data_IF_994336414667
#
_entry.id   IF_994336414667
#
_cell.length_a   1.000
_cell.length_b   1.000
_cell.length_c   1.000
_cell.angle_alpha   90.00
_cell.angle_beta   90.00
_cell.angle_gamma   90.00
#
_symmetry.space_group_name_H-M   'P 1'
#
loop_
_entity.id
_entity.type
_entity.pdbx_description
1 polymer ?
#
# COMPACT_ATOMS: atom_id res chain seq x y z
N UNK A 1 4.01 -24.58 4.33
CA UNK A 1 4.23 -23.42 5.09
C UNK A 1 5.07 -22.04 3.97
N UNK A 2 3.77 -21.88 3.64
CA UNK A 2 4.44 -20.93 2.44
C UNK A 2 4.78 -19.60 3.09
N UNK A 3 5.58 -19.11 2.85
CA UNK A 3 6.44 -18.21 3.14
C UNK A 3 6.26 -16.98 2.10
N UNK A 4 5.30 -15.96 2.27
CA UNK A 4 5.08 -14.87 1.91
C UNK A 4 6.44 -13.59 1.75
N UNK A 5 7.46 -13.47 0.40
CA UNK A 5 8.22 -12.20 0.62
C UNK A 5 7.40 -11.02 0.17
N UNK A 6 7.00 -10.80 1.36
CA UNK A 6 6.50 -8.97 0.67
C UNK A 6 7.76 -7.92 0.10
N UNK A 7 7.73 -7.78 -1.11
CA UNK A 7 8.77 -6.50 -1.37
C UNK A 7 7.66 -5.01 -1.54
N UNK A 8 8.23 -4.41 -0.22
CA UNK A 8 6.99 -3.22 -0.82
C UNK A 8 7.72 -2.24 -1.81
N UNK A 9 7.18 -1.43 -2.58
CA UNK A 9 7.89 -0.69 -3.63
C UNK A 9 7.20 -0.11 -3.52
N UNK A 10 7.08 1.81 -3.98
CA UNK A 10 6.32 2.89 -4.22
C UNK A 10 7.30 4.27 -5.35
N UNK A 11 6.75 3.11 -6.23
CA UNK A 11 6.63 4.17 -7.74
C UNK A 11 5.64 4.26 -8.43
N UNK A 12 5.38 5.17 -9.25
CA UNK A 12 3.89 5.56 -9.63
C UNK A 12 3.56 4.50 -10.59
N UNK A 13 3.82 3.17 -10.70
CA UNK A 13 3.11 1.97 -11.67
C UNK A 13 3.14 0.86 -10.65
N UNK A 14 3.50 0.67 -9.07
CA UNK A 14 3.45 -0.51 -8.92
C UNK A 14 3.00 -0.06 -7.04
N UNK A 15 2.16 -0.02 -6.12
CA UNK A 15 1.99 0.29 -5.06
C UNK A 15 1.70 -1.01 -3.87
N UNK A 16 2.18 -1.49 -3.02
CA UNK A 16 2.12 -2.47 -1.98
C UNK A 16 2.18 -1.96 -0.90
N UNK A 17 0.94 -1.59 -0.34
CA UNK A 17 1.16 -0.75 1.44
C UNK A 17 0.92 -1.93 2.13
N UNK A 18 1.88 -2.51 2.87
CA UNK A 18 1.80 -3.17 4.24
C UNK A 18 2.47 -1.94 5.64
N UNK A 19 1.96 -1.45 6.18
CA UNK A 19 2.63 -0.56 7.37
C UNK A 19 3.38 -0.88 7.78
N UNK A 20 4.60 -0.21 7.81
CA UNK A 20 6.05 -0.18 8.57
C UNK A 20 6.19 1.07 8.56
N UNK A 21 6.76 1.53 10.19
CA UNK A 21 7.10 3.04 10.61
C UNK A 21 8.73 3.30 9.87
N UNK A 22 8.66 4.06 9.49
CA UNK A 22 9.62 4.36 9.11
C UNK A 22 10.20 5.86 9.29
N UNK A 23 10.96 5.86 10.04
CA UNK A 23 11.32 7.15 10.75
C UNK A 23 12.47 8.05 9.55
N UNK A 24 12.12 8.72 9.09
CA UNK A 24 13.55 9.77 8.30
C UNK A 24 12.85 10.54 8.46
N UNK A 25 13.99 11.46 8.24
CA UNK A 25 14.27 13.43 8.67
C UNK A 25 13.70 13.64 7.47
N UNK A 26 12.76 14.15 7.40
CA UNK A 26 11.30 15.14 6.64
C UNK A 26 11.76 16.58 6.91
N UNK A 27 12.32 17.29 6.02
CA UNK A 27 11.92 18.93 6.28
C UNK A 27 10.64 19.18 6.57
N UNK A 28 9.86 20.04 7.34
CA UNK A 28 8.46 20.31 7.39
C UNK A 28 8.32 21.61 6.83
N UNK A 29 7.21 21.53 5.93
CA UNK A 29 6.86 22.78 5.81
C UNK A 29 5.39 22.82 6.02
N UNK A 30 4.98 24.05 6.51
CA UNK A 30 3.39 23.92 7.59
C UNK A 30 2.59 23.64 5.93
N UNK A 31 1.76 22.93 6.26
CA UNK A 31 0.43 22.28 4.93
C UNK A 31 0.65 21.03 3.74
N UNK A 32 1.85 20.86 3.75
CA UNK A 32 2.23 20.14 2.51
C UNK A 32 2.20 18.48 3.45
N UNK A 33 2.23 17.49 2.05
CA UNK A 33 2.91 16.14 2.55
C UNK A 33 4.53 16.33 2.21
N UNK A 34 5.22 15.92 2.98
CA UNK A 34 6.35 15.54 3.22
C UNK A 34 7.08 14.96 1.68
N UNK A 35 8.04 15.61 1.30
CA UNK A 35 8.68 15.68 -0.24
C UNK A 35 10.53 15.49 -0.05
N UNK A 36 10.74 14.34 -0.71
CA UNK A 36 12.35 14.20 -1.49
C UNK A 36 12.61 15.42 -1.45
N UNK A 37 13.33 16.15 -1.36
CA UNK A 37 13.88 17.42 -2.21
C UNK A 37 12.77 18.25 -2.90
N UNK A 38 11.70 18.58 -2.25
CA UNK A 38 11.02 18.72 -2.16
C UNK A 38 9.59 18.47 -3.71
N UNK A 39 10.36 17.50 -4.30
CA UNK A 39 9.94 16.92 -5.62
C UNK A 39 8.93 15.40 -5.20
N UNK A 40 9.71 14.52 -4.34
CA UNK A 40 8.20 13.48 -4.42
C UNK A 40 8.17 12.88 -3.09
N UNK A 41 6.85 12.59 -3.09
CA UNK A 41 5.98 12.27 -1.47
C UNK A 41 6.23 10.61 -1.09
N UNK A 42 7.76 10.00 -1.57
CA UNK A 42 8.02 8.98 -1.22
C UNK A 42 10.01 9.25 -0.90
N UNK A 43 10.38 8.26 -0.04
CA UNK A 43 11.53 8.44 0.34
C UNK A 43 12.24 6.94 -0.60
N UNK A 44 11.16 6.51 -0.96
CA UNK A 44 12.31 4.79 -1.80
C UNK A 44 11.23 4.96 -2.84
N UNK A 45 12.31 4.60 -4.05
CA UNK A 45 11.32 4.57 -5.32
C UNK A 45 12.18 3.54 -6.65
N UNK A 46 11.42 3.09 -7.57
CA UNK A 46 12.51 2.23 -8.46
C UNK A 46 12.59 4.14 -9.34
N UNK A 47 13.40 3.83 -10.57
CA UNK A 47 13.49 5.07 -11.29
C UNK A 47 14.03 6.28 -10.80
N UNK A 48 13.74 7.55 -11.19
CA UNK A 48 14.11 8.81 -10.80
C UNK A 48 15.55 8.71 -10.52
N UNK A 49 16.38 8.26 -11.33
CA UNK A 49 17.81 8.75 -10.76
C UNK A 49 18.64 9.74 -10.84
N UNK A 50 17.67 11.49 -10.86
CA UNK A 50 18.15 12.40 -10.47
C UNK A 50 18.28 12.50 -8.50
N UNK A 51 17.34 11.84 -8.72
CA UNK A 51 16.75 11.93 -6.93
C UNK A 51 17.84 10.69 -6.03
N UNK A 52 18.26 10.17 -6.49
CA UNK A 52 19.14 8.53 -6.27
C UNK A 52 19.75 8.98 -5.01
N UNK A 53 20.13 10.20 -4.77
CA UNK A 53 21.28 10.61 -3.77
C UNK A 53 20.30 10.68 -2.10
N UNK A 54 18.90 10.86 -2.45
CA UNK A 54 18.25 11.04 -1.66
C UNK A 54 17.29 10.08 -1.40
N UNK A 55 17.06 9.24 -2.53
CA UNK A 55 15.77 8.38 -2.74
C UNK A 55 16.60 6.77 -3.14
N UNK A 56 16.27 5.87 -1.73
CA UNK A 56 16.62 4.61 -1.99
C UNK A 56 15.74 3.75 -3.37
N UNK A 57 16.25 2.62 -3.60
CA UNK A 57 15.69 1.49 -4.18
C UNK A 57 15.45 0.31 -3.79
N UNK A 58 15.94 0.13 -2.33
CA UNK A 58 16.00 -1.21 -1.22
C UNK A 58 14.57 -1.20 -0.77
N UNK A 59 13.95 -2.28 -1.07
CA UNK A 59 12.80 -2.54 -0.64
C UNK A 59 12.46 -2.86 0.88
N UNK A 60 11.46 -2.66 1.72
CA UNK A 60 11.43 -3.33 2.74
C UNK A 60 11.00 -4.50 2.85
N UNK A 61 11.73 -5.71 3.02
CA UNK A 61 11.07 -7.34 2.78
C UNK A 61 10.86 -7.64 4.50
N UNK A 62 9.62 -7.84 4.54
CA UNK A 62 9.09 -8.85 5.48
C UNK A 62 8.75 -9.80 5.33
N UNK A 63 8.74 -11.36 5.57
CA UNK A 63 8.62 -12.58 5.72
C UNK A 63 8.12 -13.01 6.89
N UNK A 64 6.47 -13.18 7.09
CA UNK A 64 5.64 -13.60 7.93
C UNK A 64 5.24 -15.22 7.67
N UNK A 65 4.87 -15.91 8.43
CA UNK A 65 4.35 -17.22 8.28
C UNK A 65 2.93 -17.12 8.01
N UNK A 66 1.98 -18.13 7.00
CA UNK A 66 0.51 -17.61 7.09
C UNK A 66 0.50 -19.16 7.95
N UNK A 67 -0.97 -18.22 9.19
CA UNK A 67 -1.38 -19.77 9.92
C UNK A 67 -2.84 -19.60 9.45
N UNK A 68 -3.42 -20.27 10.44
CA UNK A 68 -4.77 -20.58 9.92
C UNK A 68 -5.88 -19.65 10.62
N UNK A 69 -5.68 -18.64 11.26
CA UNK A 69 -6.25 -17.51 11.63
C UNK A 69 -6.09 -16.59 10.41
N UNK A 70 -5.20 -16.64 9.48
CA UNK A 70 -5.61 -15.44 8.76
C UNK A 70 -5.77 -15.94 7.28
N UNK A 71 -7.10 -14.69 7.60
CA UNK A 71 -8.07 -15.20 6.32
C UNK A 71 -7.98 -14.99 4.92
N UNK A 72 -7.23 -13.45 4.98
CA UNK A 72 -7.00 -12.98 3.65
C UNK A 72 -6.04 -11.25 3.64
N UNK A 73 -5.46 -11.52 2.64
CA UNK A 73 -4.09 -10.42 2.04
C UNK A 73 -4.92 -9.10 1.59
N UNK A 74 -4.86 -7.88 1.55
CA UNK A 74 -5.32 -6.86 1.14
C UNK A 74 -3.91 -6.19 0.30
N UNK A 75 -3.70 -5.93 -0.53
CA UNK A 75 -2.88 -5.25 -1.54
C UNK A 75 -3.26 -4.18 -2.23
N UNK A 76 -3.06 -2.84 -2.17
CA UNK A 76 -3.27 -1.79 -2.60
C UNK A 76 -2.92 -0.59 -2.85
N UNK A 77 -3.46 0.08 -3.71
CA UNK A 77 -2.75 1.41 -3.97
C UNK A 77 -3.15 2.36 -2.88
N UNK A 78 -2.30 3.62 -2.62
CA UNK A 78 -2.41 4.73 -2.01
C UNK A 78 -3.99 5.45 -1.98
N UNK A 79 -4.43 5.05 -3.43
CA UNK A 79 -5.63 5.42 -4.01
C UNK A 79 -7.29 4.95 -2.72
N UNK A 80 -6.76 3.53 -2.81
CA UNK A 80 -7.51 2.65 -1.45
C UNK A 80 -7.15 3.56 0.04
N UNK A 81 -6.01 3.58 0.76
CA UNK A 81 -5.74 3.67 2.18
C UNK A 81 -5.70 5.11 1.89
N UNK A 82 -6.02 6.18 1.45
CA UNK A 82 -6.42 7.78 1.56
C UNK A 82 -7.49 7.85 1.74
N UNK A 83 -8.79 7.04 1.73
CA UNK A 83 -9.91 7.15 2.29
C UNK A 83 -10.58 6.00 3.17
N UNK A 84 -9.78 5.03 3.50
CA UNK A 84 -10.16 3.66 4.17
C UNK A 84 -8.83 3.46 5.24
N UNK A 85 -9.57 3.28 6.15
CA UNK A 85 -8.32 2.36 6.99
C UNK A 85 -8.53 0.91 7.12
N UNK A 86 -7.09 0.59 7.38
CA UNK A 86 -6.90 -0.73 7.09
C UNK A 86 -8.21 -2.21 8.07
N UNK A 87 -8.21 -1.52 9.31
CA UNK A 87 -9.84 -2.50 9.33
C UNK A 87 -11.23 -2.32 8.83
N UNK A 88 -11.20 -1.25 8.30
CA UNK A 88 -12.25 -0.64 7.43
C UNK A 88 -12.76 -1.25 6.24
N UNK A 89 -11.26 -1.77 5.46
CA UNK A 89 -11.05 -2.15 4.38
C UNK A 89 -11.07 -3.94 4.36
N UNK A 90 -10.71 -4.21 5.67
CA UNK A 90 -10.75 -5.98 6.21
C UNK A 90 -12.40 -6.29 6.41
N UNK A 91 -13.07 -5.51 7.43
CA UNK A 91 -14.43 -5.58 7.62
C UNK A 91 -15.57 -5.55 6.16
N UNK A 92 -15.21 -4.72 5.82
CA UNK A 92 -15.64 -4.44 4.20
C UNK A 92 -15.93 -5.81 3.11
N UNK A 93 -14.53 -6.65 3.55
CA UNK A 93 -14.56 -7.99 2.21
C UNK A 93 -14.77 -9.08 3.11
N UNK A 94 -15.10 -9.18 4.73
CA UNK A 94 -14.63 -10.73 5.55
C UNK A 94 -15.86 -11.29 5.38
N UNK A 95 -16.96 -11.32 4.87
CA UNK A 95 -18.62 -11.80 4.71
C UNK A 95 -17.63 -12.56 2.94
N UNK A 96 -17.31 -11.68 1.94
CA UNK A 96 -16.70 -12.08 0.73
C UNK A 96 -15.88 -13.04 0.00
N UNK A 97 -16.69 -14.20 -0.36
CA UNK A 97 -15.87 -15.63 -0.15
C UNK A 97 -14.72 -15.31 -1.59
N UNK A 98 -15.48 -14.95 -2.64
CA UNK A 98 -14.99 -14.50 -4.08
C UNK A 98 -14.04 -13.61 -3.87
N UNK A 99 -12.55 -13.76 -3.76
CA UNK A 99 -11.40 -12.68 -3.40
C UNK A 99 -11.69 -11.63 -4.88
N UNK A 100 -12.11 -11.79 -6.19
CA UNK A 100 -12.65 -10.72 -6.96
C UNK A 100 -13.17 -10.00 -7.24
N UNK A 101 -14.30 -10.10 -6.34
CA UNK A 101 -15.31 -9.58 -5.77
C UNK A 101 -15.06 -8.63 -4.44
N UNK A 102 -14.62 -9.03 -3.72
CA UNK A 102 -13.61 -8.80 -2.57
C UNK A 102 -12.63 -7.32 -3.18
N UNK A 103 -11.91 -7.61 -4.16
CA UNK A 103 -11.36 -6.50 -4.90
C UNK A 103 -12.03 -5.72 -5.21
N UNK A 104 -12.98 -5.96 -6.11
CA UNK A 104 -14.26 -5.10 -7.02
C UNK A 104 -14.62 -4.20 -5.47
N UNK A 105 -15.31 -4.79 -4.60
CA UNK A 105 -16.13 -3.83 -3.77
C UNK A 105 -15.21 -3.00 -3.20
N UNK A 106 -13.47 -3.27 -2.52
CA UNK A 106 -12.63 -2.15 -1.64
C UNK A 106 -12.87 -1.43 -3.14
N UNK A 107 -12.70 -1.33 -4.34
CA UNK A 107 -12.41 -0.03 -5.58
C UNK A 107 -13.41 0.39 -5.50
N UNK A 108 -15.00 -0.13 -5.33
CA UNK A 108 -15.76 0.66 -5.63
C UNK A 108 -16.37 1.23 -4.43
N UNK A 109 -16.18 1.22 -3.15
CA UNK A 109 -15.87 1.91 -1.99
C UNK A 109 -15.20 3.37 -1.89
N UNK A 110 -14.30 2.78 -2.73
CA UNK A 110 -12.63 3.90 -2.69
C UNK A 110 -13.34 5.26 -3.48
N UNK A 111 -13.78 4.59 -4.42
CA UNK A 111 -14.69 5.45 -5.40
C UNK A 111 -15.45 6.38 -4.92
N UNK A 112 -16.81 5.52 -3.90
CA UNK A 112 -17.61 6.20 -3.34
C UNK A 112 -17.43 7.40 -2.51
N UNK A 113 -16.15 6.93 -2.18
CA UNK A 113 -15.59 8.14 -1.17
C UNK A 113 -14.99 9.10 -1.57
N UNK A 114 -14.22 9.48 -2.81
CA UNK A 114 -14.26 10.01 -3.80
C UNK A 114 -12.73 10.03 -3.67
N UNK A 115 -12.24 9.17 -3.89
CA UNK A 115 -10.65 8.76 -3.80
C UNK A 115 -10.10 9.86 -5.42
N UNK A 116 -9.55 10.49 -4.94
CA UNK A 116 -8.86 11.40 -6.84
C UNK A 116 -7.14 10.81 -6.87
N UNK A 117 -7.37 9.66 -6.56
CA UNK A 117 -6.10 8.69 -7.24
C UNK A 117 -6.46 7.54 -7.99
N UNK A 118 -5.56 7.08 -9.02
CA UNK A 118 -5.55 5.57 -8.83
C UNK A 118 -5.79 4.40 -8.26
N UNK A 119 -6.78 3.93 -8.28
CA UNK A 119 -6.93 2.65 -7.53
C UNK A 119 -6.96 1.61 -7.82
N UNK A 120 -5.88 0.56 -7.28
CA UNK A 120 -5.69 -0.47 -7.43
C UNK A 120 -5.80 -1.52 -6.31
N UNK A 121 -6.15 -2.94 -6.65
CA UNK A 121 -6.85 -3.74 -5.34
C UNK A 121 -6.17 -5.13 -5.84
N UNK A 122 -5.88 -5.94 -5.06
CA UNK A 122 -5.46 -7.34 -5.05
C UNK A 122 -6.12 -8.01 -3.71
N UNK A 123 -6.75 -8.72 -3.84
CA UNK A 123 -7.70 -9.56 -2.80
C UNK A 123 -6.70 -11.33 -2.77
N UNK A 124 -5.45 -11.35 -1.94
CA UNK A 124 -5.42 -13.21 -1.53
C UNK A 124 -6.33 -13.73 -0.40
N UNK A 125 -7.04 -14.53 -1.00
CA UNK A 125 -7.67 -15.18 0.19
C UNK A 125 -6.93 -16.47 0.72
N UNK A 126 -7.26 -16.76 1.72
CA UNK A 126 -6.31 -18.14 2.56
C UNK A 126 -7.84 -19.50 2.69
N UNK A 127 -7.23 -20.07 2.89
CA UNK A 127 -8.53 -21.35 2.68
C UNK A 127 -8.88 -21.64 3.98
#
# INVERSE_FOLDING_TARGET
>A
MILLSLAIFYSSLCFLLIYCDIKIRTLMISGDVPRVDGQLAVARAFGDKSLKKHLSSEPHITVEPIDDETEFIILASDGLWKVMSNQEAADCIREIKDARSAAKLLTEEALNRKSSDDISCIVVRFR
#
